data_IF_800698126189
#
_entry.id   IF_800698126189
#
_cell.length_a   1.000
_cell.length_b   1.000
_cell.length_c   1.000
_cell.angle_alpha   90.00
_cell.angle_beta   90.00
_cell.angle_gamma   90.00
#
_symmetry.space_group_name_H-M   'P 1'
#
loop_
_entity.id
_entity.type
_entity.pdbx_description
1 polymer ?
#
# COMPACT_ATOMS: atom_id res chain seq x y z
N UNK A 1 22.09 5.41 42.78
CA UNK A 1 20.84 5.00 42.22
C UNK A 1 21.52 4.67 40.63
N UNK A 2 21.86 3.18 40.55
CA UNK A 2 22.36 3.35 38.76
C UNK A 2 20.85 2.56 38.16
N UNK A 3 20.30 3.75 37.75
CA UNK A 3 19.12 3.51 36.93
C UNK A 3 19.57 2.54 35.57
N UNK A 4 19.18 0.98 35.90
CA UNK A 4 19.48 0.07 34.40
C UNK A 4 18.12 0.17 33.81
N UNK A 5 18.18 1.24 32.88
CA UNK A 5 16.90 1.40 32.24
C UNK A 5 17.62 0.66 30.28
N UNK A 6 17.55 -0.68 30.19
CA UNK A 6 17.65 -0.62 28.91
C UNK A 6 16.52 -0.47 27.59
N UNK A 7 16.12 0.87 27.68
CA UNK A 7 15.84 1.61 26.58
C UNK A 7 15.71 0.34 24.97
N UNK A 8 14.86 0.39 24.59
CA UNK A 8 14.61 -0.37 22.98
C UNK A 8 15.30 0.60 22.39
N UNK A 9 16.49 0.03 21.65
CA UNK A 9 17.48 0.71 20.87
C UNK A 9 16.62 1.06 19.86
N UNK A 10 16.04 2.49 19.90
CA UNK A 10 15.26 2.63 18.19
C UNK A 10 16.69 2.54 17.17
N UNK A 11 16.18 1.65 16.21
CA UNK A 11 17.14 2.23 15.34
C UNK A 11 16.60 3.24 14.70
N UNK A 12 17.73 3.82 14.78
CA UNK A 12 17.82 5.46 14.13
C UNK A 12 17.11 5.60 12.29
N UNK A 13 16.02 5.30 12.21
CA UNK A 13 15.56 5.73 10.86
C UNK A 13 16.02 6.47 10.56
N UNK A 14 16.36 6.84 9.46
CA UNK A 14 16.44 8.22 8.46
C UNK A 14 14.66 9.24 8.75
N UNK A 15 14.97 10.18 9.21
CA UNK A 15 13.77 11.15 9.81
C UNK A 15 12.42 10.86 8.80
N UNK A 16 12.70 11.20 7.16
CA UNK A 16 11.94 10.39 6.63
C UNK A 16 11.54 9.18 6.56
N UNK A 17 11.62 8.47 7.13
CA UNK A 17 11.25 6.82 7.69
C UNK A 17 10.62 6.75 8.77
N UNK A 18 11.52 7.35 9.44
CA UNK A 18 10.44 7.66 10.99
C UNK A 18 9.21 8.55 10.93
N UNK A 19 9.07 9.26 10.15
CA UNK A 19 7.96 10.43 10.07
C UNK A 19 6.95 9.10 9.56
N UNK A 20 6.97 8.27 8.39
CA UNK A 20 5.92 7.16 7.81
C UNK A 20 5.86 6.08 9.16
N UNK A 21 6.59 5.59 9.84
CA UNK A 21 6.51 5.10 11.21
C UNK A 21 5.56 5.35 12.07
N UNK A 22 5.73 7.03 12.42
CA UNK A 22 4.77 7.68 12.92
C UNK A 22 3.27 7.94 12.83
N UNK A 23 3.23 8.10 11.44
CA UNK A 23 2.28 8.30 10.76
C UNK A 23 1.32 6.95 10.80
N UNK A 24 2.07 5.96 10.02
CA UNK A 24 1.42 4.22 10.19
C UNK A 24 0.92 4.19 11.85
N UNK A 25 1.84 4.56 13.05
CA UNK A 25 1.68 4.33 14.04
C UNK A 25 0.68 4.56 14.62
N UNK A 26 -0.02 5.77 14.41
CA UNK A 26 -1.56 7.25 14.83
C UNK A 26 -2.21 6.46 13.57
N UNK A 27 -2.23 5.32 13.73
CA UNK A 27 -2.78 4.40 12.33
C UNK A 27 -3.82 5.13 11.54
N UNK A 28 -3.12 6.14 10.81
CA UNK A 28 -3.21 6.15 9.18
C UNK A 28 -2.72 5.45 8.42
N UNK A 29 -3.72 5.13 7.26
CA UNK A 29 -3.64 4.21 6.61
C UNK A 29 -3.19 4.47 5.35
N UNK A 30 -3.71 5.92 4.97
CA UNK A 30 -3.47 6.55 3.35
C UNK A 30 -2.42 7.55 3.42
N UNK A 31 -1.39 7.34 2.84
CA UNK A 31 0.11 7.77 2.61
C UNK A 31 0.24 8.02 1.47
N UNK A 32 0.77 9.08 0.84
CA UNK A 32 1.63 9.32 -0.21
C UNK A 32 3.49 9.36 0.21
N UNK A 33 4.05 8.63 -0.42
CA UNK A 33 5.53 8.76 -0.04
C UNK A 33 5.75 9.91 -0.95
N UNK A 34 5.96 10.90 -1.16
CA UNK A 34 6.89 11.95 -2.14
C UNK A 34 8.18 12.43 -2.39
N UNK A 35 9.10 11.83 -2.72
CA UNK A 35 10.50 12.14 -2.85
C UNK A 35 11.38 11.70 -4.32
N UNK A 36 12.64 11.62 -4.46
CA UNK A 36 13.42 11.23 -5.16
C UNK A 36 13.61 10.18 -6.09
N UNK A 37 13.29 9.55 -7.05
CA UNK A 37 13.55 7.98 -7.67
C UNK A 37 14.87 7.47 -6.68
N UNK A 38 14.46 6.19 -6.59
CA UNK A 38 15.64 5.09 -6.53
C UNK A 38 15.72 5.05 -4.43
N UNK A 39 14.32 5.91 -3.92
CA UNK A 39 14.78 5.84 -2.24
C UNK A 39 13.69 4.73 -1.89
N UNK A 40 13.21 3.90 -1.85
CA UNK A 40 12.44 2.77 -1.83
C UNK A 40 10.87 3.00 -1.49
N UNK A 41 10.56 4.22 -2.41
CA UNK A 41 8.98 4.37 -2.07
C UNK A 41 8.16 3.00 -2.18
N UNK A 42 8.21 2.35 -3.44
CA UNK A 42 7.24 1.35 -4.23
C UNK A 42 8.21 0.24 -3.25
N UNK A 43 8.65 -0.33 -2.67
CA UNK A 43 8.95 -1.09 -2.18
C UNK A 43 8.81 -1.21 -0.67
N UNK A 44 8.63 -0.02 -0.28
CA UNK A 44 7.43 0.44 0.87
C UNK A 44 6.08 -0.31 1.04
N UNK A 45 5.45 0.69 -0.35
CA UNK A 45 3.86 0.64 -0.25
C UNK A 45 4.06 -1.36 -0.98
N UNK A 46 4.50 -2.06 -1.08
CA UNK A 46 4.60 -3.63 -1.60
C UNK A 46 4.81 -4.21 -0.61
N UNK A 47 5.25 -3.90 0.76
CA UNK A 47 6.46 -4.94 1.47
C UNK A 47 6.36 -4.56 2.93
N UNK A 48 5.34 -2.94 3.01
CA UNK A 48 5.09 -2.75 4.60
C UNK A 48 3.88 -3.23 5.17
N UNK A 49 3.74 -3.73 5.67
CA UNK A 49 2.21 -3.94 6.95
C UNK A 49 1.14 -5.20 5.63
N UNK A 50 1.83 -5.67 4.17
CA UNK A 50 1.21 -6.23 3.69
C UNK A 50 0.67 -7.88 4.71
N UNK A 51 -0.27 -8.23 4.04
CA UNK A 51 -0.98 -9.61 4.32
C UNK A 51 -0.94 -10.39 3.59
N UNK A 52 -1.50 -11.83 3.59
CA UNK A 52 -2.04 -12.95 2.50
C UNK A 52 -2.10 -12.57 1.53
N UNK A 53 -3.11 -11.45 1.74
CA UNK A 53 -3.84 -11.45 0.46
C UNK A 53 -3.00 -10.01 -0.51
N UNK A 54 -1.83 -9.64 -0.01
CA UNK A 54 -0.84 -9.15 -0.84
C UNK A 54 -0.77 -7.72 -1.08
N UNK A 55 -0.35 -6.95 -2.09
CA UNK A 55 -0.48 -5.66 -2.75
C UNK A 55 -0.85 -5.14 -4.37
N UNK A 56 -1.33 -4.80 -4.14
CA UNK A 56 -2.12 -4.59 -5.61
C UNK A 56 -1.46 -2.97 -6.65
N UNK A 57 -0.35 -3.27 -7.07
CA UNK A 57 0.22 -2.03 -7.52
C UNK A 57 -1.09 -1.61 -8.67
N UNK A 58 -1.25 -0.32 -8.73
CA UNK A 58 -1.69 0.53 -10.24
C UNK A 58 -0.16 1.86 -9.77
N UNK A 59 -0.25 1.92 -11.45
CA UNK A 59 0.69 2.86 -12.20
C UNK A 59 -0.11 4.05 -13.05
N UNK A 60 -0.44 4.95 -12.36
CA UNK A 60 -0.79 6.09 -12.69
C UNK A 60 0.03 6.36 -14.20
N UNK A 61 -0.57 6.27 -15.51
CA UNK A 61 -0.18 6.78 -16.22
C UNK A 61 -1.24 7.67 -17.06
N UNK A 62 -0.91 8.50 -18.11
CA UNK A 62 -1.74 9.55 -18.38
C UNK A 62 -3.14 8.80 -19.63
N UNK A 63 -2.44 7.36 -20.16
CA UNK A 63 -3.83 6.63 -20.63
C UNK A 63 -4.93 5.75 -20.04
N UNK A 64 -4.82 5.87 -18.07
CA UNK A 64 -5.36 5.07 -17.25
C UNK A 64 -6.44 5.34 -17.18
N UNK A 65 -7.97 4.79 -17.03
CA UNK A 65 -9.10 4.60 -17.19
C UNK A 65 -9.72 4.35 -16.00
N UNK A 66 -10.93 4.37 -16.16
CA UNK A 66 -11.74 3.87 -14.56
C UNK A 66 -11.50 2.14 -14.80
N UNK A 67 -11.42 1.81 -16.20
CA UNK A 67 -11.34 0.36 -16.11
C UNK A 67 -10.35 -0.01 -15.44
N UNK A 68 -8.98 0.49 -15.46
CA UNK A 68 -7.84 -0.22 -14.64
C UNK A 68 -8.01 0.06 -13.37
N UNK A 69 -8.69 1.26 -12.59
CA UNK A 69 -9.42 1.88 -10.86
C UNK A 69 -10.37 0.35 -10.59
N UNK A 70 -11.33 0.70 -11.03
CA UNK A 70 -12.56 -0.19 -10.88
C UNK A 70 -12.84 -1.64 -11.57
N UNK A 71 -12.76 -1.20 -12.89
CA UNK A 71 -12.91 -2.28 -13.79
C UNK A 71 -14.23 -2.01 -14.71
N UNK A 72 -14.69 -3.16 -15.36
CA UNK A 72 -16.12 -2.99 -16.22
C UNK A 72 -15.92 -4.42 -17.36
N UNK A 73 -16.82 -4.32 -17.59
CA UNK A 73 -17.40 -5.88 -18.58
C UNK A 73 -16.56 -5.60 -19.69
N UNK A 74 -15.82 -7.07 -20.02
CA UNK A 74 -14.82 -7.43 -21.17
C UNK A 74 -15.91 -8.64 -21.89
N UNK A 75 -15.70 -8.60 -23.24
CA UNK A 75 -16.14 -10.15 -23.74
C UNK A 75 -15.21 -11.32 -23.38
N UNK A 76 -16.04 -12.54 -23.47
CA UNK A 76 -15.58 -13.52 -23.12
C UNK A 76 -16.31 -14.45 -23.85
N UNK A 77 -16.07 -15.57 -23.86
CA UNK A 77 -16.67 -16.85 -24.45
C UNK A 77 -18.02 -17.17 -24.71
N UNK A 78 -18.55 -16.67 -23.45
CA UNK A 78 -20.12 -16.57 -23.25
C UNK A 78 -20.82 -15.96 -23.46
N UNK A 79 -20.61 -14.14 -23.67
CA UNK A 79 -20.83 -13.01 -23.33
C UNK A 79 -19.99 -11.70 -22.89
N UNK A 80 -20.50 -11.18 -21.73
CA UNK A 80 -19.91 -10.24 -21.04
C UNK A 80 -19.65 -10.66 -19.97
N UNK A 81 -18.66 -10.18 -19.55
CA UNK A 81 -17.97 -10.95 -18.29
C UNK A 81 -17.10 -9.76 -17.13
N UNK A 82 -17.75 -9.54 -16.26
CA UNK A 82 -16.97 -8.57 -15.33
C UNK A 82 -15.44 -9.19 -14.90
N UNK A 83 -14.97 -7.53 -15.31
CA UNK A 83 -13.18 -7.97 -14.68
C UNK A 83 -12.97 -6.67 -13.92
N UNK A 84 -12.31 -6.88 -12.77
CA UNK A 84 -12.34 -6.24 -11.49
C UNK A 84 -10.75 -5.56 -12.39
N UNK A 85 -11.19 -4.14 -11.90
CA UNK A 85 -9.64 -3.25 -11.48
C UNK A 85 -8.64 -3.32 -10.12
N UNK A 86 -7.65 -2.84 -10.29
CA UNK A 86 -6.52 -3.15 -8.97
C UNK A 86 -7.11 -2.50 -7.76
N UNK A 87 -7.93 -1.69 -7.59
CA UNK A 87 -8.58 -0.86 -6.77
C UNK A 87 -9.82 -2.62 -5.97
N UNK A 88 -10.45 -2.59 -6.82
CA UNK A 88 -11.58 -4.09 -6.76
C UNK A 88 -10.64 -4.96 -6.13
N UNK A 89 -9.97 -5.16 -6.92
CA UNK A 89 -9.16 -6.15 -6.65
C UNK A 89 -8.41 -6.27 -5.16
N UNK A 90 -7.84 -5.28 -4.95
CA UNK A 90 -7.04 -5.14 -3.48
C UNK A 90 -8.26 -5.12 -2.35
N UNK A 91 -9.52 -4.51 -2.52
CA UNK A 91 -11.16 -4.19 -2.11
C UNK A 91 -11.50 -5.65 -1.65
N UNK A 92 -11.42 -6.99 -1.98
CA UNK A 92 -11.94 -8.31 -1.98
C UNK A 92 -11.48 -8.85 -0.82
N UNK A 93 -10.74 -8.21 0.47
CA UNK A 93 -10.27 -8.93 1.40
C UNK A 93 -11.31 -8.44 2.32
N UNK A 94 -10.81 -8.26 3.40
CA UNK A 94 -12.46 -8.31 4.47
C UNK A 94 -12.45 -6.87 4.33
N UNK A 95 -12.79 -5.82 3.52
CA UNK A 95 -13.20 -4.70 4.03
C UNK A 95 -12.66 -3.63 4.73
N UNK A 96 -12.02 -4.23 5.78
CA UNK A 96 -11.49 -3.56 6.98
C UNK A 96 -9.78 -3.60 6.46
N UNK A 97 -9.44 -4.38 6.55
CA UNK A 97 -7.78 -4.50 5.94
C UNK A 97 -7.69 -4.75 4.18
N UNK A 98 -7.47 -3.78 3.72
CA UNK A 98 -7.18 -4.11 2.06
C UNK A 98 -6.39 -5.34 2.06
N UNK A 99 -7.01 -6.19 0.75
CA UNK A 99 -6.17 -7.31 0.43
C UNK A 99 -4.48 -7.05 0.27
#
# INVERSE_FOLDING_TARGET
MLVTGTEPRQSNLPQCWQDLNDVLSAGIDRVILYGPPGTGKTYAGLRLGVNDAGAWRLVCTEDMTNFDVTGGYMPDKDGFKWSDGAALKAWRGDGITGG
#
